data_IF_527060069829
#
_entry.id   IF_527060069829
#
_cell.length_a   1.000
_cell.length_b   1.000
_cell.length_c   1.000
_cell.angle_alpha   90.00
_cell.angle_beta   90.00
_cell.angle_gamma   90.00
#
_symmetry.space_group_name_H-M   'P 1'
#
loop_
_entity.id
_entity.type
_entity.pdbx_description
1 polymer ?
#
# COMPACT_ATOMS: atom_id res chain seq x y z
N UNK A 1 3.25 9.26 13.13
CA UNK A 1 3.17 8.18 13.61
C UNK A 1 3.89 7.00 12.98
N UNK A 2 4.71 6.22 13.37
CA UNK A 2 5.46 4.58 12.60
C UNK A 2 4.37 3.87 12.34
N UNK A 3 4.76 3.28 11.54
CA UNK A 3 4.01 2.05 10.62
C UNK A 3 3.86 1.11 11.80
N UNK A 4 4.96 0.60 12.84
CA UNK A 4 4.76 -0.52 13.90
C UNK A 4 3.74 -0.16 14.92
N UNK A 5 3.32 0.86 15.16
CA UNK A 5 2.32 1.41 16.07
C UNK A 5 1.10 1.76 15.77
N UNK A 6 0.41 1.36 14.39
CA UNK A 6 -0.68 1.48 13.77
C UNK A 6 -1.38 0.31 14.22
N UNK A 7 -2.65 0.36 14.58
CA UNK A 7 -3.70 -0.72 14.50
C UNK A 7 -4.04 -1.18 13.59
N UNK A 8 -4.09 -2.95 13.74
CA UNK A 8 -4.19 -3.41 12.35
C UNK A 8 -4.94 -3.32 11.62
N UNK A 9 -6.45 -2.83 11.98
CA UNK A 9 -7.43 -1.87 11.21
C UNK A 9 -6.67 -0.75 10.20
N UNK A 10 -6.01 0.20 10.91
CA UNK A 10 -5.36 1.16 10.04
C UNK A 10 -4.59 0.88 8.92
N UNK A 11 -4.08 -0.01 9.68
CA UNK A 11 -2.75 -0.36 8.47
C UNK A 11 -3.25 -1.12 7.33
N UNK A 12 -4.24 -2.16 7.71
CA UNK A 12 -4.83 -3.05 6.49
C UNK A 12 -6.04 -1.74 5.37
N UNK A 13 -6.24 -0.84 6.38
CA UNK A 13 -6.78 0.17 5.36
C UNK A 13 -6.23 1.12 4.48
N UNK A 14 -4.84 1.65 5.56
CA UNK A 14 -3.87 2.07 4.54
C UNK A 14 -3.30 1.66 3.29
N UNK A 15 -2.71 0.28 3.22
CA UNK A 15 -2.56 -0.44 2.22
C UNK A 15 -3.86 -0.90 1.29
N UNK A 16 -4.66 -1.08 1.64
CA UNK A 16 -6.12 -1.36 1.06
C UNK A 16 -6.16 -0.13 0.08
N UNK A 17 -6.32 1.31 0.47
CA UNK A 17 -5.93 2.66 -0.12
C UNK A 17 -5.24 2.64 -1.30
N UNK A 18 -3.71 2.52 -0.91
CA UNK A 18 -2.74 3.20 -1.83
C UNK A 18 -3.04 1.79 -2.88
N UNK A 19 -3.45 0.63 -2.72
CA UNK A 19 -3.81 -0.69 -3.16
C UNK A 19 -4.90 -0.10 -5.12
N UNK A 20 -6.27 0.57 -4.06
CA UNK A 20 -6.98 1.16 -4.95
C UNK A 20 -6.69 2.26 -6.06
N UNK A 21 -6.05 3.05 -5.44
CA UNK A 21 -5.37 4.24 -6.10
C UNK A 21 -4.12 3.76 -7.28
N UNK A 22 -3.18 2.55 -6.98
CA UNK A 22 -2.55 2.22 -8.21
C UNK A 22 -3.57 1.38 -8.66
N UNK A 23 -4.53 0.79 -9.01
CA UNK A 23 -5.52 -0.42 -9.98
C UNK A 23 -6.31 1.29 -10.79
N UNK A 24 -6.62 1.92 -9.85
CA UNK A 24 -7.47 3.40 -10.61
C UNK A 24 -6.23 4.02 -11.93
N UNK A 25 -5.46 4.23 -10.95
CA UNK A 25 -3.90 4.78 -12.08
C UNK A 25 -3.70 4.19 -13.34
N UNK A 26 -3.62 2.94 -12.72
CA UNK A 26 -3.88 1.78 -13.89
C UNK A 26 -4.89 1.75 -15.18
N UNK A 27 -5.51 1.81 -14.26
CA UNK A 27 -7.25 1.67 -15.57
C UNK A 27 -7.57 2.70 -16.20
N UNK A 28 -7.30 3.89 -15.90
CA UNK A 28 -7.31 5.58 -16.33
C UNK A 28 -5.89 6.04 -16.62
N UNK A 29 -4.82 5.00 -16.99
CA UNK A 29 -3.48 5.35 -17.67
C UNK A 29 -3.10 6.90 -17.11
N UNK A 30 -3.05 7.46 -15.93
CA UNK A 30 -2.36 7.95 -14.83
C UNK A 30 -1.47 7.65 -13.96
N UNK A 31 -0.69 8.69 -13.77
CA UNK A 31 0.52 8.34 -13.40
C UNK A 31 0.34 9.42 -11.77
N UNK A 32 -0.36 9.25 -10.71
CA UNK A 32 -0.47 9.78 -9.31
C UNK A 32 0.46 9.01 -8.56
N UNK A 33 0.62 7.63 -8.46
CA UNK A 33 0.98 6.69 -7.61
C UNK A 33 2.31 6.61 -7.89
N UNK A 34 3.15 7.08 -9.34
CA UNK A 34 4.39 6.43 -9.85
C UNK A 34 5.54 6.93 -8.57
N UNK A 35 5.22 7.79 -7.68
CA UNK A 35 6.27 8.59 -6.89
C UNK A 35 6.96 7.40 -6.23
N UNK A 36 8.36 7.55 -5.99
CA UNK A 36 9.13 6.55 -4.84
C UNK A 36 8.30 6.28 -3.51
N UNK A 37 7.99 7.80 -3.32
CA UNK A 37 8.00 7.90 -2.06
C UNK A 37 6.34 6.90 -1.47
N UNK A 38 5.62 6.71 -2.64
CA UNK A 38 4.45 5.73 -2.74
C UNK A 38 4.71 4.84 -2.21
N UNK A 39 5.60 4.22 -3.33
CA UNK A 39 6.10 2.81 -2.96
C UNK A 39 6.61 2.40 -2.19
N UNK A 40 8.07 2.96 -1.78
CA UNK A 40 8.46 2.81 -0.47
C UNK A 40 7.56 3.03 1.14
N UNK A 41 6.44 3.46 0.64
CA UNK A 41 5.49 4.10 2.31
C UNK A 41 4.57 2.73 2.10
N UNK A 42 4.54 2.36 0.54
CA UNK A 42 3.44 0.58 1.16
C UNK A 42 4.23 -0.62 1.19
N UNK A 43 5.46 -0.61 0.80
CA UNK A 43 6.50 -1.59 1.06
C UNK A 43 6.29 -1.46 2.81
N UNK A 44 6.44 -0.16 3.59
CA UNK A 44 6.61 -0.24 4.67
C UNK A 44 5.55 -1.17 5.18
N UNK A 45 4.48 -0.49 4.65
CA UNK A 45 3.16 -1.38 5.40
C UNK A 45 2.58 -2.34 4.88
N UNK A 46 3.14 -3.33 3.81
CA UNK A 46 3.09 -4.52 3.43
C UNK A 46 4.18 -5.04 4.70
N UNK A 47 5.49 -4.75 4.68
CA UNK A 47 6.49 -5.67 5.52
C UNK A 47 5.61 -5.79 7.57
N UNK A 48 4.95 -4.56 7.69
CA UNK A 48 4.44 -4.64 9.23
C UNK A 48 2.89 -5.69 8.56
N UNK A 49 2.45 -5.59 8.16
CA UNK A 49 1.58 -6.67 7.04
C UNK A 49 1.84 -8.51 7.31
N UNK A 50 3.08 -8.62 6.77
CA UNK A 50 3.82 -10.03 6.65
C UNK A 50 4.06 -10.15 8.31
N UNK A 51 4.91 -9.20 9.23
CA UNK A 51 5.52 -9.48 10.73
C UNK A 51 4.55 -9.94 11.09
N UNK A 52 3.18 -9.20 11.13
CA UNK A 52 1.88 -9.25 11.87
C UNK A 52 1.19 -10.47 11.29
N UNK A 53 1.52 -11.14 10.31
CA UNK A 53 0.36 -12.15 9.53
C UNK A 53 -0.73 -11.49 9.32
N UNK A 54 -0.84 -10.22 8.47
CA UNK A 54 -2.38 -10.02 8.31
C UNK A 54 -2.72 -10.15 7.09
N UNK A 55 -3.47 -11.02 6.28
CA UNK A 55 -4.23 -11.05 5.29
C UNK A 55 -3.87 -9.62 4.34
N UNK A 56 -3.63 -9.44 3.26
CA UNK A 56 -3.69 -8.98 2.27
C UNK A 56 -3.51 -8.95 0.93
N UNK A 57 -3.72 -7.75 -0.20
CA UNK A 57 -3.91 -8.41 -1.74
C UNK A 57 -2.59 -7.83 -2.16
N UNK A 58 -1.53 -8.39 -3.30
CA UNK A 58 -0.53 -7.77 -3.53
C UNK A 58 -0.90 -6.05 -4.32
N UNK A 59 -0.18 -5.42 -3.91
CA UNK A 59 0.13 -4.25 -5.23
C UNK A 59 0.23 -4.33 -6.58
N UNK A 60 -0.17 -4.25 -7.35
CA UNK A 60 0.38 -4.45 -8.74
C UNK A 60 1.00 -3.21 -9.67
N UNK A 61 1.90 -2.99 -9.57
CA UNK A 61 2.78 -1.81 -9.74
C UNK A 61 2.83 -1.46 -11.44
N UNK A 62 2.94 -0.58 -12.31
CA UNK A 62 2.97 -0.44 -13.57
C UNK A 62 4.38 -0.98 -13.80
N UNK A 63 4.54 -1.39 -14.35
CA UNK A 63 6.58 -1.47 -15.56
C UNK A 63 6.66 0.24 -15.66
#
# INVERSE_FOLDING_TARGET
MSVENMPDERLAHFYENVRQQVEADRANKCQFTVGPTVREYADRLRDEMIRRRLKHAPIEWPS
#
